data_IF_798861699598
#
_entry.id   IF_798861699598
#
_cell.length_a   1.000
_cell.length_b   1.000
_cell.length_c   1.000
_cell.angle_alpha   90.00
_cell.angle_beta   90.00
_cell.angle_gamma   90.00
#
_symmetry.space_group_name_H-M   'P 1'
#
loop_
_entity.id
_entity.type
_entity.pdbx_description
1 polymer ?
#
# COMPACT_ATOMS: atom_id res chain seq x y z
N UNK A 1 19.06 -16.97 -11.84
CA UNK A 1 19.67 -15.82 -11.41
C UNK A 1 19.03 -15.83 -9.92
N UNK A 2 19.36 -15.14 -9.26
CA UNK A 2 19.39 -15.04 -7.98
C UNK A 2 19.61 -13.39 -7.01
N UNK A 3 18.17 -12.78 -7.03
CA UNK A 3 17.99 -11.18 -6.43
C UNK A 3 17.67 -10.66 -5.21
N UNK A 4 18.68 -10.09 -4.89
CA UNK A 4 18.34 -9.10 -3.33
C UNK A 4 17.49 -7.75 -3.53
N UNK A 5 16.17 -7.85 -3.11
CA UNK A 5 15.65 -6.20 -3.38
C UNK A 5 15.83 -6.22 -1.71
N UNK A 6 16.46 -4.89 -1.69
CA UNK A 6 16.29 -3.53 -0.80
C UNK A 6 14.78 -3.14 -0.65
N UNK A 7 14.27 -3.23 0.20
CA UNK A 7 13.18 -3.09 -0.15
C UNK A 7 12.48 -1.78 0.75
N UNK A 8 11.47 -0.90 0.37
CA UNK A 8 11.07 0.03 1.74
C UNK A 8 10.13 -0.21 2.60
N UNK A 9 10.35 0.74 3.57
CA UNK A 9 9.55 0.63 4.76
C UNK A 9 7.97 0.97 4.87
N UNK A 10 7.89 1.13 3.62
CA UNK A 10 6.52 2.23 3.95
C UNK A 10 4.98 1.08 3.07
N UNK A 11 4.20 0.85 3.79
CA UNK A 11 3.13 0.07 3.65
C UNK A 11 2.66 0.21 2.03
N UNK A 12 2.54 1.54 1.40
CA UNK A 12 1.98 1.72 0.23
C UNK A 12 3.57 1.30 -0.60
N UNK A 13 4.40 1.92 -0.34
CA UNK A 13 5.63 1.47 -1.41
C UNK A 13 6.20 0.17 -1.18
N UNK A 14 5.74 -0.35 -0.41
CA UNK A 14 6.02 -1.94 -0.50
C UNK A 14 5.33 -2.34 -1.58
N UNK A 15 3.72 -2.27 -0.98
CA UNK A 15 2.53 -2.68 -2.40
C UNK A 15 2.95 -2.41 -3.65
N UNK A 16 3.21 -0.95 -3.97
CA UNK A 16 4.13 -0.91 -5.11
C UNK A 16 5.42 -1.33 -5.84
N UNK A 17 5.95 -1.68 -4.80
CA UNK A 17 7.57 -2.10 -5.21
C UNK A 17 7.21 -3.77 -5.82
N UNK A 18 5.92 -4.10 -5.72
CA UNK A 18 5.56 -5.53 -6.29
C UNK A 18 5.24 -5.54 -7.43
N UNK A 19 5.51 -4.60 -8.18
CA UNK A 19 5.16 -4.78 -9.80
C UNK A 19 6.54 -4.73 -10.64
N UNK A 20 7.91 -4.08 -9.63
CA UNK A 20 9.06 -4.76 -9.97
C UNK A 20 9.55 -6.44 -10.24
N UNK A 21 9.04 -6.97 -8.99
CA UNK A 21 8.96 -8.42 -8.53
C UNK A 21 8.35 -9.32 -9.71
N UNK A 22 7.27 -8.66 -10.27
CA UNK A 22 6.48 -9.58 -11.12
C UNK A 22 6.92 -8.90 -12.44
N UNK A 23 7.53 -7.98 -12.66
CA UNK A 23 8.13 -7.75 -14.03
C UNK A 23 9.31 -8.67 -14.23
N UNK A 24 10.36 -8.83 -13.02
CA UNK A 24 11.34 -9.58 -13.02
C UNK A 24 10.75 -10.79 -13.29
N UNK A 25 9.90 -11.57 -12.40
CA UNK A 25 9.68 -12.88 -12.65
C UNK A 25 9.02 -12.99 -14.12
N UNK A 26 8.39 -12.04 -14.44
CA UNK A 26 7.80 -12.28 -16.25
C UNK A 26 8.96 -12.47 -17.06
N UNK A 27 9.83 -11.75 -16.63
CA UNK A 27 11.75 -11.78 -17.35
C UNK A 27 11.84 -12.93 -17.73
N UNK A 28 12.22 -13.43 -16.48
CA UNK A 28 13.26 -14.58 -15.80
C UNK A 28 12.34 -14.98 -15.00
N UNK A 29 11.17 -16.29 -15.06
CA UNK A 29 10.27 -17.08 -14.35
C UNK A 29 11.55 -18.04 -13.49
N UNK A 30 12.72 -18.67 -13.69
CA UNK A 30 13.49 -19.26 -12.50
C UNK A 30 14.43 -18.23 -11.77
N UNK A 31 13.96 -16.59 -11.47
CA UNK A 31 14.62 -15.86 -10.96
C UNK A 31 14.27 -16.05 -9.31
N UNK A 32 15.64 -16.09 -8.80
CA UNK A 32 14.92 -16.45 -7.02
C UNK A 32 14.80 -15.13 -6.33
N UNK A 33 14.19 -14.06 -6.12
CA UNK A 33 13.97 -13.49 -5.66
C UNK A 33 13.70 -13.01 -3.53
N UNK A 34 14.86 -12.56 -3.37
CA UNK A 34 14.72 -12.51 -1.62
C UNK A 34 14.59 -11.00 -1.38
N UNK A 35 13.70 -10.40 -0.54
CA UNK A 35 13.47 -9.29 -0.04
C UNK A 35 14.02 -8.86 1.35
N UNK A 36 14.71 -8.25 1.36
CA UNK A 36 15.44 -7.34 2.70
C UNK A 36 14.40 -6.36 3.26
N UNK A 37 13.66 -6.41 4.36
CA UNK A 37 12.70 -5.09 4.48
C UNK A 37 12.68 -5.08 6.14
N UNK A 38 12.13 -3.92 6.72
CA UNK A 38 11.79 -4.13 8.31
C UNK A 38 10.61 -5.53 8.38
N UNK A 39 11.12 -6.08 9.54
CA UNK A 39 10.14 -7.72 9.82
C UNK A 39 8.59 -6.90 9.94
N UNK A 40 7.98 -6.69 10.12
CA UNK A 40 6.45 -6.08 10.06
C UNK A 40 6.90 -6.15 8.39
N UNK A 41 6.93 -5.89 7.52
CA UNK A 41 6.81 -5.89 6.47
C UNK A 41 6.31 -7.57 5.66
N UNK A 42 6.70 -8.10 6.69
CA UNK A 42 6.68 -9.86 6.11
C UNK A 42 5.25 -10.60 5.95
N UNK A 43 4.19 -9.91 6.67
CA UNK A 43 3.30 -10.64 5.88
C UNK A 43 2.44 -10.23 5.05
N UNK A 44 3.10 -8.69 4.14
CA UNK A 44 2.61 -8.36 2.64
C UNK A 44 3.60 -9.54 1.87
N UNK A 45 4.79 -9.42 2.38
CA UNK A 45 5.49 -10.50 1.33
C UNK A 45 5.58 -11.88 1.26
N UNK A 46 5.14 -12.26 2.32
CA UNK A 46 4.97 -13.47 1.86
C UNK A 46 3.40 -13.65 1.38
N UNK A 47 2.73 -12.93 1.07
CA UNK A 47 1.55 -13.13 -0.04
C UNK A 47 1.84 -12.57 -1.36
N UNK A 48 3.14 -12.37 -1.41
CA UNK A 48 3.29 -12.11 -3.05
C UNK A 48 4.33 -13.44 -3.90
N UNK A 49 3.94 -13.99 -4.74
CA UNK A 49 4.25 -15.90 -4.87
C UNK A 49 5.75 -15.13 -5.72
N UNK A 50 5.65 -14.37 -5.83
CA UNK A 50 7.51 -13.12 -6.78
C UNK A 50 8.58 -13.43 -5.64
N UNK A 51 8.32 -13.52 -4.68
CA UNK A 51 9.28 -13.44 -2.65
C UNK A 51 9.07 -15.14 -2.28
N UNK A 52 10.43 -15.25 -2.49
CA UNK A 52 10.95 -16.39 -2.03
C UNK A 52 11.72 -16.47 -0.91
N UNK A 53 12.09 -15.35 -0.22
CA UNK A 53 12.56 -15.14 1.14
C UNK A 53 12.56 -13.46 1.43
N UNK A 54 11.71 -13.61 2.99
CA UNK A 54 11.22 -12.27 3.27
C UNK A 54 12.46 -12.47 4.66
N UNK A 55 13.52 -11.65 4.24
CA UNK A 55 14.60 -11.13 5.14
C UNK A 55 13.94 -9.93 5.60
N UNK A 56 14.48 -10.42 7.38
CA UNK A 56 14.89 -9.28 8.02
C UNK A 56 15.74 -7.61 8.00
N UNK A 57 15.83 -6.73 7.82
CA UNK A 57 15.85 -5.71 8.25
C UNK A 57 16.33 -5.49 9.79
N UNK A 58 16.84 -5.84 10.37
CA UNK A 58 17.16 -5.50 11.93
C UNK A 58 17.20 -3.87 12.38
N UNK A 59 17.70 -3.38 11.53
CA UNK A 59 18.19 -1.89 11.58
C UNK A 59 16.79 -0.59 12.02
N UNK A 60 16.74 0.12 12.60
CA UNK A 60 15.51 0.71 12.62
C UNK A 60 15.73 2.47 11.39
N UNK A 61 14.38 2.92 11.65
CA UNK A 61 14.73 3.81 10.56
C UNK A 61 15.76 4.70 11.30
N UNK A 62 16.50 5.45 10.49
CA UNK A 62 17.50 6.99 10.84
C UNK A 62 18.51 6.59 11.25
N UNK A 63 18.69 5.49 11.37
CA UNK A 63 20.50 4.73 12.30
C UNK A 63 21.01 4.44 11.01
N UNK A 64 22.45 4.54 11.01
CA UNK A 64 22.92 4.54 10.05
C UNK A 64 23.90 3.21 10.46
N UNK A 65 24.76 2.44 11.51
CA UNK A 65 25.31 1.63 12.27
C UNK A 65 25.87 0.54 11.04
N UNK A 66 26.81 1.73 10.53
CA UNK A 66 27.57 0.86 9.45
C UNK A 66 28.55 -0.39 9.60
N UNK A 67 28.84 -0.60 10.96
CA UNK A 67 29.23 -2.25 11.54
C UNK A 67 28.75 -2.80 11.16
N UNK A 68 27.11 -2.94 11.86
CA UNK A 68 25.79 -3.98 11.85
C UNK A 68 25.61 -3.98 10.01
N UNK A 69 25.91 -2.71 9.52
CA UNK A 69 25.35 -3.60 8.16
C UNK A 69 27.07 -3.89 7.07
N UNK A 70 27.89 -3.86 7.26
CA UNK A 70 28.94 -4.20 7.41
C UNK A 70 28.65 -6.00 7.54
N UNK A 71 28.40 -6.48 8.65
CA UNK A 71 28.18 -7.70 9.03
C UNK A 71 27.11 -8.39 8.51
N UNK A 72 26.21 -7.69 7.91
CA UNK A 72 24.50 -8.20 7.46
C UNK A 72 24.83 -8.54 6.16
N UNK A 73 25.57 -7.37 5.21
CA UNK A 73 26.29 -7.37 4.11
C UNK A 73 27.27 -9.13 4.06
N UNK A 74 27.91 -9.09 4.31
CA UNK A 74 29.00 -10.02 4.92
C UNK A 74 28.28 -11.49 5.01
N UNK A 75 27.40 -11.75 6.01
CA UNK A 75 26.22 -12.83 5.97
C UNK A 75 25.77 -13.59 4.42
N UNK A 76 25.30 -12.21 4.19
CA UNK A 76 24.54 -12.50 2.48
C UNK A 76 25.55 -12.87 1.75
N UNK A 77 26.88 -13.19 1.50
CA UNK A 77 27.69 -13.58 0.75
C UNK A 77 27.86 -14.85 0.08
N UNK A 78 27.23 -15.37 1.15
CA UNK A 78 27.50 -17.46 1.04
C UNK A 78 25.58 -17.09 0.15
N UNK A 79 25.06 -16.33 0.04
CA UNK A 79 23.66 -16.46 -0.18
C UNK A 79 23.72 -16.44 -2.08
N UNK A 80 25.16 -15.65 -2.48
CA UNK A 80 25.01 -16.15 -4.01
C UNK A 80 24.08 -15.08 -4.74
N UNK A 81 23.88 -14.01 -4.33
CA UNK A 81 22.77 -13.05 -5.95
C UNK A 81 23.90 -12.54 -6.08
N UNK A 82 23.36 -12.67 -7.46
CA UNK A 82 23.74 -12.14 -8.48
C UNK A 82 23.61 -10.34 -9.00
N UNK A 83 22.25 -9.51 -8.51
CA UNK A 83 22.15 -8.83 -8.88
C UNK A 83 21.21 -8.28 -6.93
N UNK A 84 21.20 -6.83 -7.06
CA UNK A 84 20.70 -6.40 -5.81
C UNK A 84 19.66 -5.26 -6.88
N UNK A 85 18.54 -5.10 -6.03
CA UNK A 85 17.96 -3.59 -6.47
C UNK A 85 17.68 -2.74 -4.81
N UNK A 86 17.99 -1.81 -4.77
CA UNK A 86 18.19 -0.98 -4.20
C UNK A 86 17.05 -0.23 -4.01
N UNK A 87 15.75 0.03 -3.32
CA UNK A 87 14.59 0.71 -3.94
C UNK A 87 14.44 2.08 -2.89
N UNK A 88 15.30 2.11 -1.46
CA UNK A 88 14.87 3.22 -1.00
C UNK A 88 16.55 4.05 -1.04
N UNK A 89 16.41 5.19 -1.55
CA UNK A 89 17.16 6.50 -1.78
C UNK A 89 18.37 6.71 -0.58
N UNK A 90 17.95 6.66 0.56
CA UNK A 90 19.23 6.80 1.32
C UNK A 90 20.82 6.23 0.89
N UNK A 91 21.73 6.48 1.39
CA UNK A 91 22.86 6.07 1.49
C UNK A 91 23.11 4.98 2.32
N UNK A 92 22.68 4.86 3.42
CA UNK A 92 22.62 3.57 3.81
C UNK A 92 21.87 2.59 3.45
N UNK A 93 20.92 2.91 2.65
CA UNK A 93 20.02 1.74 2.13
C UNK A 93 21.44 0.82 1.03
N UNK A 94 22.59 1.52 0.60
CA UNK A 94 22.75 0.68 -0.43
C UNK A 94 24.24 -0.18 0.19
N UNK A 95 24.64 0.10 1.33
CA UNK A 95 25.24 -0.12 1.77
C UNK A 95 25.64 -2.22 2.04
N UNK A 96 23.98 -2.44 2.65
CA UNK A 96 24.16 -4.13 2.40
C UNK A 96 24.57 -4.64 1.31
N UNK A 97 24.22 -4.69 0.48
CA UNK A 97 24.53 -4.71 -0.69
C UNK A 97 25.75 -4.78 -1.72
N UNK A 98 26.42 -3.64 -1.21
CA UNK A 98 27.84 -3.13 -1.49
C UNK A 98 28.77 -4.34 -0.62
N UNK A 99 28.53 -4.37 0.84
CA UNK A 99 29.26 -5.34 1.51
C UNK A 99 28.89 -6.82 1.08
N UNK A 100 28.10 -7.13 1.04
CA UNK A 100 27.46 -8.33 0.14
C UNK A 100 28.52 -8.55 -0.83
N UNK A 101 28.89 -7.76 -1.70
CA UNK A 101 30.00 -8.33 -2.50
C UNK A 101 28.73 -8.13 -3.83
N UNK A 102 27.75 -7.81 -4.28
CA UNK A 102 26.85 -8.27 -4.98
C UNK A 102 27.56 -7.46 -6.53
N UNK A 103 27.67 -8.66 -7.47
CA UNK A 103 28.17 -7.54 -8.61
C UNK A 103 27.82 -6.69 -9.47
N UNK A 104 25.90 -6.67 -9.69
CA UNK A 104 25.30 -5.52 -10.18
C UNK A 104 24.51 -5.04 -8.92
N UNK A 105 24.60 -3.49 -8.94
CA UNK A 105 23.88 -3.29 -7.96
C UNK A 105 22.87 -1.88 -8.44
N UNK A 106 21.87 -2.20 -8.56
CA UNK A 106 20.89 -1.36 -9.31
C UNK A 106 20.15 -0.49 -8.19
N UNK A 107 19.87 1.12 -8.90
CA UNK A 107 18.90 1.49 -7.87
C UNK A 107 19.06 3.67 -9.08
N UNK A 108 18.08 4.06 -8.00
CA UNK A 108 17.84 5.33 -8.82
C UNK A 108 18.74 6.41 -7.63
N UNK A 109 19.67 7.48 -7.95
CA UNK A 109 20.06 8.32 -8.05
C UNK A 109 19.63 9.28 -6.38
N UNK A 110 19.75 8.97 -5.19
CA UNK A 110 19.26 9.89 -4.17
C UNK A 110 20.30 10.19 -3.30
N UNK A 111 20.44 10.13 -1.91
CA UNK A 111 21.68 10.49 -1.47
C UNK A 111 22.91 9.88 -1.91
N UNK A 112 24.45 11.00 -1.91
CA UNK A 112 25.59 10.36 -2.47
C UNK A 112 25.89 8.80 -2.12
N UNK A 113 25.62 8.32 -2.93
CA UNK A 113 25.75 6.86 -3.24
C UNK A 113 26.29 5.94 -4.10
N UNK A 114 27.15 6.95 -4.88
CA UNK A 114 28.58 7.00 -5.93
C UNK A 114 29.68 5.98 -5.41
N UNK A 115 29.69 5.22 -6.43
CA UNK A 115 30.29 3.54 -5.83
C UNK A 115 29.84 2.92 -5.01
N UNK A 116 28.84 2.95 -4.35
CA UNK A 116 27.75 1.98 -3.83
C UNK A 116 26.86 1.46 -4.85
N UNK A 117 26.15 1.89 -5.84
CA UNK A 117 25.61 1.35 -6.20
C UNK A 117 26.27 1.77 -7.78
N UNK A 118 26.49 0.65 -8.80
CA UNK A 118 27.36 0.71 -10.20
C UNK A 118 26.37 0.37 -11.20
N UNK A 119 25.27 0.11 -11.29
CA UNK A 119 23.69 0.18 -12.30
C UNK A 119 23.11 1.76 -11.33
N UNK A 120 23.75 3.14 -11.43
CA UNK A 120 23.45 4.27 -11.21
C UNK A 120 22.32 4.76 -11.79
N UNK A 121 21.18 5.24 -11.63
CA UNK A 121 20.18 5.82 -12.57
C UNK A 121 19.79 7.08 -12.21
N UNK A 122 19.65 8.20 -12.61
CA UNK A 122 19.14 9.40 -12.25
C UNK A 122 17.52 9.47 -12.81
N UNK A 123 16.84 9.59 -11.92
CA UNK A 123 15.67 10.04 -12.08
C UNK A 123 14.82 11.29 -12.27
N UNK A 124 14.55 11.33 -13.36
CA UNK A 124 13.74 12.33 -14.30
C UNK A 124 12.65 12.26 -13.83
N UNK A 125 11.86 13.22 -12.56
CA UNK A 125 10.60 13.23 -12.27
C UNK A 125 9.05 13.23 -13.28
N UNK A 126 9.57 13.97 -14.52
CA UNK A 126 8.51 14.13 -15.27
C UNK A 126 8.45 13.31 -16.62
N UNK A 127 9.82 12.24 -16.61
CA UNK A 127 9.69 11.11 -17.28
C UNK A 127 8.97 10.19 -16.62
N UNK A 128 8.83 9.82 -15.23
CA UNK A 128 8.37 8.87 -14.61
C UNK A 128 7.40 9.63 -13.40
N UNK A 129 6.18 9.67 -14.02
CA UNK A 129 5.24 10.33 -12.33
C UNK A 129 4.90 9.43 -11.72
N UNK A 130 4.53 8.14 -11.89
CA UNK A 130 3.98 7.31 -10.83
C UNK A 130 5.02 6.35 -10.24
N UNK A 131 5.09 6.01 -9.08
CA UNK A 131 5.85 5.88 -7.98
C UNK A 131 6.51 4.17 -8.77
N UNK A 132 5.15 3.34 -9.46
CA UNK A 132 4.94 2.21 -9.87
C UNK A 132 6.31 1.94 -11.07
N UNK A 133 5.88 2.81 -11.92
CA UNK A 133 6.63 3.55 -12.83
C UNK A 133 8.00 2.94 -12.80
N UNK A 134 8.65 4.05 -11.90
CA UNK A 134 9.98 4.14 -11.30
C UNK A 134 10.21 2.61 -10.49
N UNK A 135 9.75 1.62 -10.24
CA UNK A 135 9.90 0.67 -9.41
C UNK A 135 9.77 -0.41 -11.52
N UNK A 136 9.34 -0.34 -11.92
CA UNK A 136 9.12 -0.83 -12.96
C UNK A 136 10.31 -0.73 -13.81
N UNK A 137 10.94 0.35 -13.96
CA UNK A 137 11.71 0.88 -14.89
C UNK A 137 13.68 0.28 -14.25
N UNK A 138 13.05 -0.16 -13.32
CA UNK A 138 14.90 -0.57 -12.46
C UNK A 138 14.74 -2.34 -13.34
N UNK A 139 13.79 -2.94 -13.21
CA UNK A 139 13.71 -3.81 -13.99
C UNK A 139 14.58 -4.10 -15.50
N UNK A 140 15.01 -2.65 -16.28
CA UNK A 140 15.02 -3.02 -17.54
C UNK A 140 16.24 -2.57 -17.17
N UNK A 141 17.49 -2.83 -18.39
CA UNK A 141 18.78 -1.88 -18.84
C UNK A 141 18.53 -0.38 -18.92
N UNK A 142 19.39 0.40 -18.29
CA UNK A 142 19.34 1.79 -18.11
C UNK A 142 19.10 2.26 -19.26
N UNK A 143 19.59 2.26 -20.49
CA UNK A 143 19.19 2.83 -21.67
C UNK A 143 18.14 2.49 -22.82
N UNK A 144 17.26 1.08 -21.85
CA UNK A 144 16.61 0.13 -23.01
C UNK A 144 15.42 1.29 -22.77
N UNK A 145 14.53 2.10 -21.96
CA UNK A 145 13.52 3.08 -21.64
C UNK A 145 13.89 4.48 -20.59
N UNK A 146 13.46 5.79 -21.47
CA UNK A 146 13.95 7.07 -20.75
C UNK A 146 12.95 7.98 -20.42
N UNK A 147 11.56 7.24 -20.37
CA UNK A 147 10.05 7.75 -19.86
C UNK A 147 8.99 6.32 -19.75
N UNK A 148 8.29 6.81 -19.37
CA UNK A 148 7.50 5.60 -18.70
C UNK A 148 6.11 5.11 -20.08
N UNK A 149 6.01 6.23 -21.06
CA UNK A 149 5.38 5.76 -22.04
C UNK A 149 5.94 5.06 -22.60
N UNK A 150 7.14 4.35 -22.93
CA UNK A 150 7.89 3.55 -23.45
C UNK A 150 7.83 2.26 -22.51
N UNK A 151 7.47 2.54 -21.46
CA UNK A 151 6.97 0.65 -20.41
C UNK A 151 6.42 -0.24 -21.29
N UNK A 152 6.74 -1.25 -21.40
CA UNK A 152 5.28 -2.69 -22.26
C UNK A 152 4.24 -2.43 -20.84
N UNK A 153 3.33 -2.42 -21.46
CA UNK A 153 1.87 -1.76 -21.31
C UNK A 153 0.99 -3.23 -21.51
N UNK A 154 -0.19 -3.66 -20.69
CA UNK A 154 -0.56 -3.08 -19.28
C UNK A 154 1.33 -3.24 -18.07
N UNK A 155 1.16 -2.69 -17.42
CA UNK A 155 2.23 -2.17 -16.04
C UNK A 155 2.00 -3.96 -14.96
N UNK A 156 2.16 -4.81 -14.86
CA UNK A 156 1.87 -5.75 -13.79
C UNK A 156 1.99 -5.05 -12.37
N UNK A 157 0.73 -4.50 -12.50
CA UNK A 157 0.09 -4.30 -10.81
C UNK A 157 0.33 -4.86 -9.71
N UNK A 158 0.42 -4.59 -8.08
CA UNK A 158 0.75 -5.42 -7.12
C UNK A 158 -0.71 -6.59 -7.11
N UNK A 159 -0.54 -7.63 -6.39
CA UNK A 159 -1.70 -8.44 -6.46
C UNK A 159 -1.16 -9.43 -5.28
N UNK A 160 -2.49 -9.72 -4.27
CA UNK A 160 -2.40 -10.22 -3.55
C UNK A 160 -3.04 -11.33 -3.42
N UNK A 161 -2.96 -12.57 -2.80
CA UNK A 161 -3.61 -13.91 -2.03
C UNK A 161 -4.45 -14.18 -1.07
N UNK A 162 -5.47 -14.44 -0.82
CA UNK A 162 -6.29 -14.61 0.18
C UNK A 162 -7.11 -15.59 -0.04
N UNK A 163 -7.01 -17.07 0.93
CA UNK A 163 -8.01 -17.87 0.87
C UNK A 163 -9.36 -17.83 1.36
N UNK A 164 -10.46 -18.25 0.95
CA UNK A 164 -11.91 -18.01 1.86
C UNK A 164 -11.91 -18.50 2.87
N UNK A 165 -10.58 -19.17 3.11
CA UNK A 165 -10.64 -20.24 4.79
C UNK A 165 -10.44 -19.17 5.71
N UNK A 166 -9.44 -18.72 5.08
CA UNK A 166 -8.76 -17.44 5.69
C UNK A 166 -9.64 -16.31 6.47
N UNK A 167 -10.28 -15.78 4.74
CA UNK A 167 -11.10 -14.60 5.37
C UNK A 167 -12.48 -14.94 6.25
N UNK A 168 -13.07 -16.40 6.33
CA UNK A 168 -14.30 -16.29 6.82
C UNK A 168 -13.87 -16.88 8.24
N UNK A 169 -12.53 -17.89 8.87
CA UNK A 169 -11.82 -17.79 9.84
C UNK A 169 -11.92 -16.76 10.82
N UNK A 170 -11.15 -15.85 9.91
CA UNK A 170 -10.84 -14.14 10.69
C UNK A 170 -11.92 -13.56 10.60
N UNK A 171 -12.85 -13.35 10.21
CA UNK A 171 -13.95 -12.62 10.05
C UNK A 171 -14.71 -13.33 11.87
N UNK A 172 -15.33 -14.45 11.75
CA UNK A 172 -15.27 -14.81 12.92
C UNK A 172 -14.88 -14.23 14.03
N UNK A 173 -13.27 -14.79 14.24
CA UNK A 173 -12.32 -14.06 15.31
C UNK A 173 -12.55 -12.48 15.46
N UNK A 174 -13.01 -11.90 14.51
CA UNK A 174 -13.13 -10.65 14.87
C UNK A 174 -14.51 -10.17 15.19
N UNK A 175 -15.55 -10.94 15.27
CA UNK A 175 -17.10 -11.14 15.81
C UNK A 175 -18.15 -10.25 14.39
N UNK A 176 -17.71 -10.29 12.91
CA UNK A 176 -18.20 -9.87 12.11
C UNK A 176 -19.43 -11.28 11.54
N UNK A 177 -20.85 -10.45 11.55
CA UNK A 177 -21.79 -11.20 11.38
C UNK A 177 -21.99 -11.74 9.63
N UNK A 178 -21.87 -13.29 9.56
CA UNK A 178 -21.97 -13.55 8.20
C UNK A 178 -23.17 -13.47 7.73
N UNK A 179 -24.25 -12.63 8.22
CA UNK A 179 -25.18 -12.21 7.42
C UNK A 179 -25.47 -11.28 6.75
N UNK A 180 -24.28 -9.99 7.38
CA UNK A 180 -24.84 -8.80 6.80
C UNK A 180 -23.15 -8.83 6.05
N UNK A 181 -22.66 -8.37 4.75
CA UNK A 181 -21.52 -7.87 3.96
C UNK A 181 -21.09 -6.88 4.45
N UNK A 182 -19.40 -7.28 4.68
CA UNK A 182 -18.85 -5.94 5.41
C UNK A 182 -18.54 -5.12 3.94
N UNK A 183 -18.29 -3.79 4.91
CA UNK A 183 -17.22 -2.85 4.06
C UNK A 183 -16.57 -2.43 4.75
N UNK A 184 -15.39 -2.50 4.57
CA UNK A 184 -14.00 -1.94 5.23
C UNK A 184 -13.88 -0.52 5.02
N UNK A 185 -13.50 0.21 6.25
CA UNK A 185 -13.07 2.00 5.88
C UNK A 185 -11.55 1.87 6.81
N UNK A 186 -10.80 2.47 6.16
CA UNK A 186 -9.53 2.81 6.29
C UNK A 186 -9.45 4.58 6.78
N UNK A 187 -9.99 4.84 8.04
CA UNK A 187 -9.78 6.59 8.08
C UNK A 187 -8.55 7.04 8.85
N UNK A 188 -7.54 6.41 8.70
CA UNK A 188 -6.30 6.73 9.49
C UNK A 188 -5.31 7.21 7.88
N UNK A 189 -4.05 8.00 8.22
CA UNK A 189 -2.53 8.42 7.73
C UNK A 189 -2.38 8.86 8.41
N UNK A 190 -0.80 8.33 7.66
CA UNK A 190 0.38 8.66 8.29
C UNK A 190 0.85 9.54 8.50
N UNK A 191 0.62 10.45 7.82
CA UNK A 191 1.38 11.91 7.26
C UNK A 191 0.27 13.03 8.26
N UNK A 192 -0.41 12.74 9.00
CA UNK A 192 -1.53 13.59 9.40
C UNK A 192 -3.03 14.27 9.48
N UNK A 193 -3.78 14.70 10.11
CA UNK A 193 -4.92 14.96 9.83
C UNK A 193 -5.59 15.75 8.55
N UNK A 194 -4.60 15.95 8.14
CA UNK A 194 -4.80 16.68 6.50
C UNK A 194 -5.24 15.55 5.45
N UNK A 195 -4.56 14.93 5.48
CA UNK A 195 -5.15 13.63 4.36
C UNK A 195 -5.92 12.89 5.14
N UNK A 196 -7.07 13.12 5.74
CA UNK A 196 -8.10 11.89 6.84
C UNK A 196 -9.45 13.00 6.06
N UNK A 197 -10.47 12.10 5.68
CA UNK A 197 -11.57 12.42 5.54
C UNK A 197 -12.31 12.32 6.58
N UNK A 198 -13.33 13.41 7.08
CA UNK A 198 -13.49 13.66 8.45
C UNK A 198 -14.77 12.79 9.07
N UNK A 199 -13.67 12.15 10.30
CA UNK A 199 -14.68 11.05 11.16
C UNK A 199 -16.31 11.22 10.98
N UNK A 200 -16.65 12.36 11.07
CA UNK A 200 -18.50 12.80 11.36
C UNK A 200 -18.88 12.15 9.74
N UNK A 201 -18.08 12.92 8.81
CA UNK A 201 -18.41 12.02 7.07
C UNK A 201 -18.13 10.34 7.03
N UNK A 202 -17.10 9.74 7.92
CA UNK A 202 -17.41 8.23 7.71
C UNK A 202 -18.48 8.18 8.61
N UNK A 203 -18.80 8.54 9.55
CA UNK A 203 -19.62 8.08 10.48
C UNK A 203 -21.09 8.56 9.74
N UNK A 204 -21.84 9.72 9.23
CA UNK A 204 -22.36 9.57 8.09
C UNK A 204 -22.49 8.39 7.29
N UNK A 205 -21.66 8.25 6.60
CA UNK A 205 -21.55 7.38 5.38
C UNK A 205 -22.24 5.55 5.75
N UNK A 206 -21.12 5.25 7.35
CA UNK A 206 -21.69 4.25 7.88
C UNK A 206 -22.96 3.65 8.23
N UNK A 207 -23.58 5.27 8.77
CA UNK A 207 -24.99 5.05 9.23
C UNK A 207 -25.80 4.37 8.05
N UNK A 208 -25.03 5.57 6.83
CA UNK A 208 -26.54 5.21 5.48
C UNK A 208 -26.19 3.42 5.31
N UNK A 209 -25.03 3.46 4.90
CA UNK A 209 -24.14 1.77 4.79
C UNK A 209 -25.48 0.94 5.72
N UNK A 210 -25.27 1.01 6.96
CA UNK A 210 -25.80 -0.33 8.26
C UNK A 210 -27.00 -0.26 8.03
N UNK A 211 -28.02 0.82 7.59
CA UNK A 211 -29.29 0.82 7.51
C UNK A 211 -30.10 0.52 5.72
N UNK A 212 -29.12 0.75 5.27
CA UNK A 212 -28.94 -0.46 4.00
C UNK A 212 -28.97 -2.08 3.75
N UNK A 213 -28.32 -2.73 5.14
CA UNK A 213 -27.95 -3.81 5.16
C UNK A 213 -26.63 -4.25 5.54
N UNK A 214 -25.55 -3.53 5.47
CA UNK A 214 -24.19 -3.57 4.98
C UNK A 214 -23.88 -3.36 7.22
N UNK A 215 -22.74 -4.23 7.23
CA UNK A 215 -22.02 -3.78 8.58
C UNK A 215 -20.50 -2.92 8.05
N UNK A 216 -19.88 -2.48 8.85
CA UNK A 216 -18.88 -1.65 8.65
C UNK A 216 -17.63 -2.02 9.58
N UNK A 217 -15.89 -2.41 9.08
CA UNK A 217 -15.83 -2.64 10.00
C UNK A 217 -14.07 -1.77 10.13
N UNK A 218 -13.65 -0.98 10.64
CA UNK A 218 -12.69 0.40 10.95
C UNK A 218 -11.59 -0.32 10.81
N UNK A 219 -10.57 -0.12 9.96
CA UNK A 219 -9.33 -0.45 10.01
C UNK A 219 -8.25 0.29 10.58
N UNK A 220 -7.03 0.78 11.17
CA UNK A 220 -5.79 1.27 11.44
C UNK A 220 -4.80 1.03 12.37
N UNK A 221 -4.06 1.46 12.30
CA UNK A 221 -2.95 1.42 13.35
C UNK A 221 -3.74 1.97 14.91
N UNK A 222 -2.72 1.54 15.78
CA UNK A 222 -3.47 2.03 17.54
C UNK A 222 -3.43 3.34 17.21
N UNK A 223 -2.72 3.99 16.40
CA UNK A 223 -2.88 5.54 16.11
C UNK A 223 -4.37 6.08 15.97
N UNK A 224 -4.73 5.16 14.99
CA UNK A 224 -6.17 5.52 14.51
C UNK A 224 -7.21 5.18 15.34
N UNK A 225 -7.17 4.62 16.73
CA UNK A 225 -7.97 4.00 17.40
C UNK A 225 -8.90 5.06 17.55
N UNK A 226 -8.57 6.02 18.44
CA UNK A 226 -9.26 7.17 18.54
C UNK A 226 -10.17 7.90 17.74
N UNK A 227 -10.11 8.07 16.47
CA UNK A 227 -10.81 7.99 15.35
C UNK A 227 -12.22 6.89 14.72
N UNK A 228 -11.23 6.34 15.23
CA UNK A 228 -12.75 4.66 14.83
C UNK A 228 -13.60 4.83 16.11
N UNK A 229 -12.74 5.24 17.31
CA UNK A 229 -14.29 5.76 18.49
C UNK A 229 -15.08 6.74 18.18
N UNK A 230 -14.45 7.85 17.88
CA UNK A 230 -15.49 8.92 17.62
C UNK A 230 -16.20 8.29 16.49
N UNK A 231 -15.89 7.75 15.37
CA UNK A 231 -17.26 7.35 14.44
C UNK A 231 -18.06 6.56 15.19
N UNK A 232 -17.19 5.61 15.59
CA UNK A 232 -18.65 4.51 16.52
C UNK A 232 -19.51 5.46 17.26
N UNK A 233 -18.82 6.83 18.30
CA UNK A 233 -20.00 7.14 18.75
C UNK A 233 -21.13 8.32 18.43
N UNK A 234 -20.62 8.75 17.15
CA UNK A 234 -21.36 9.52 16.54
C UNK A 234 -22.55 8.77 15.97
N UNK A 235 -22.61 7.47 15.62
CA UNK A 235 -23.40 6.24 15.13
C UNK A 235 -24.92 6.50 16.11
N UNK A 236 -26.13 6.07 15.32
CA UNK A 236 -27.22 5.92 16.45
C UNK A 236 -26.88 4.47 17.38
N UNK A 237 -27.56 4.73 18.22
CA UNK A 237 -27.12 4.07 19.39
C UNK A 237 -27.48 2.47 18.93
N UNK A 238 -28.49 2.12 18.11
CA UNK A 238 -28.97 0.45 17.58
C UNK A 238 -28.12 0.11 16.50
N UNK A 239 -27.26 1.16 15.70
CA UNK A 239 -26.66 1.48 14.82
C UNK A 239 -24.89 0.45 14.95
N UNK A 240 -24.47 0.72 16.01
CA UNK A 240 -23.51 0.47 16.73
C UNK A 240 -22.68 -1.04 16.79
N UNK A 241 -23.84 -1.79 17.01
CA UNK A 241 -23.65 -3.47 17.30
C UNK A 241 -23.35 -3.99 15.60
N UNK A 242 -23.39 -3.08 14.55
CA UNK A 242 -23.06 -3.15 13.05
C UNK A 242 -21.49 -2.81 12.78
N UNK A 243 -21.08 -1.80 13.41
CA UNK A 243 -19.78 -1.17 13.15
C UNK A 243 -18.88 -1.92 14.17
N UNK A 244 -17.59 -2.41 14.07
CA UNK A 244 -16.58 -3.05 14.99
C UNK A 244 -15.11 -2.11 14.68
N UNK A 245 -14.54 -0.89 15.35
CA UNK A 245 -13.06 -0.46 15.54
C UNK A 245 -11.97 -1.51 15.55
N UNK A 246 -11.48 -1.71 14.61
CA UNK A 246 -10.19 -3.12 14.84
C UNK A 246 -9.34 -2.19 14.78
N UNK A 247 -9.26 -0.69 14.64
CA UNK A 247 -8.07 -0.06 14.77
C UNK A 247 -7.02 -0.69 15.92
N UNK A 248 -5.98 -0.82 15.45
CA UNK A 248 -5.17 -1.44 16.72
C UNK A 248 -5.18 -2.58 17.55
N UNK A 249 -6.52 -3.24 17.00
CA UNK A 249 -6.30 -4.71 17.49
C UNK A 249 -6.12 -5.86 16.10
N UNK A 250 -5.75 -5.59 15.22
CA UNK A 250 -5.28 -6.07 14.09
C UNK A 250 -4.13 -6.13 13.91
N UNK A 251 -3.31 -6.98 13.88
CA UNK A 251 -2.02 -7.06 12.97
C UNK A 251 -2.04 -7.04 11.69
N UNK A 252 -0.99 -6.84 10.75
CA UNK A 252 -1.09 -6.16 9.47
C UNK A 252 -1.62 -7.62 8.67
N UNK A 253 -1.15 -8.41 9.12
CA UNK A 253 -1.58 -10.03 8.55
C UNK A 253 -3.33 -9.97 8.10
N UNK A 254 -3.62 -9.80 9.81
CA UNK A 254 -5.12 -9.83 9.55
C UNK A 254 -5.88 -8.93 9.11
N UNK A 255 -5.15 -7.68 9.05
CA UNK A 255 -5.80 -6.02 8.49
C UNK A 255 -6.06 -6.57 6.76
N UNK A 256 -4.74 -7.29 6.08
CA UNK A 256 -4.97 -8.11 4.64
C UNK A 256 -6.02 -8.56 4.42
N UNK A 257 -6.34 -9.93 5.70
CA UNK A 257 -7.16 -11.10 5.28
C UNK A 257 -8.45 -10.52 5.42
N UNK A 258 -8.85 -9.53 6.08
CA UNK A 258 -10.38 -8.55 7.05
C UNK A 258 -10.28 -7.79 5.36
N UNK A 259 -9.54 -6.85 4.77
CA UNK A 259 -9.87 -6.25 3.53
C UNK A 259 -10.37 -7.31 2.57
N UNK A 260 -9.44 -8.40 2.25
CA UNK A 260 -9.55 -9.38 1.36
C UNK A 260 -11.12 -10.05 1.78
N UNK A 261 -11.58 -10.16 3.05
CA UNK A 261 -13.31 -10.15 3.20
C UNK A 261 -14.33 -9.21 2.84
N UNK A 262 -13.74 -7.97 2.84
CA UNK A 262 -14.77 -6.76 2.58
C UNK A 262 -15.41 -7.06 1.40
N UNK A 263 -16.97 -6.08 1.07
CA UNK A 263 -17.19 -6.33 -0.16
C UNK A 263 -16.61 -5.08 -0.84
N UNK A 264 -16.52 -3.98 0.39
CA UNK A 264 -15.85 -2.86 -0.73
C UNK A 264 -15.39 -2.43 0.34
N UNK A 265 -14.29 -1.03 0.15
CA UNK A 265 -13.27 -0.26 0.87
C UNK A 265 -13.17 1.12 0.44
N UNK A 266 -13.53 1.90 1.30
CA UNK A 266 -13.50 3.20 1.38
C UNK A 266 -12.30 3.43 2.46
N UNK A 267 -11.03 4.52 1.58
CA UNK A 267 -9.99 4.56 2.31
C UNK A 267 -9.80 5.96 1.76
N UNK A 268 -8.77 6.64 3.05
CA UNK A 268 -8.22 8.01 2.59
C UNK A 268 -6.90 7.25 1.78
N UNK A 269 -5.97 7.97 0.67
CA UNK A 269 -4.79 8.20 0.58
C UNK A 269 -3.68 7.22 1.60
N UNK A 270 -3.77 6.09 1.80
CA UNK A 270 -3.05 5.60 2.97
C UNK A 270 -2.26 4.06 2.23
N UNK A 271 -1.67 3.48 3.15
CA UNK A 271 -1.08 2.12 3.19
C UNK A 271 -2.19 1.21 2.90
N UNK A 272 -3.49 1.00 3.36
CA UNK A 272 -4.30 0.02 3.65
C UNK A 272 -5.15 0.25 2.40
N UNK A 273 -4.60 1.19 1.43
CA UNK A 273 -5.71 1.33 0.15
C UNK A 273 -5.32 0.65 -1.02
N UNK A 274 -3.79 0.67 -1.01
CA UNK A 274 -2.87 -0.13 -1.69
C UNK A 274 -3.09 -1.39 -1.54
N UNK A 275 -3.43 -1.93 -0.19
CA UNK A 275 -3.57 -2.99 -0.20
C UNK A 275 -5.04 -3.72 -0.49
N UNK A 276 -5.95 -2.75 -0.65
CA UNK A 276 -7.37 -3.04 -0.96
C UNK A 276 -7.28 -3.10 -2.69
N UNK A 277 -6.60 -2.44 -2.88
CA UNK A 277 -6.14 -1.76 -4.53
C UNK A 277 -5.33 -3.82 -4.96
N UNK A 278 -4.63 -4.14 -4.32
CA UNK A 278 -3.99 -5.53 -4.51
C UNK A 278 -4.93 -6.81 -4.30
N UNK A 279 -5.61 -6.58 -3.63
CA UNK A 279 -6.83 -7.51 -2.92
C UNK A 279 -8.06 -7.84 -4.17
N UNK A 280 -7.61 -6.57 -5.20
CA UNK A 280 -8.94 -6.35 -5.95
C UNK A 280 -10.00 -5.87 -5.63
N UNK A 281 -10.32 -5.34 -4.44
CA UNK A 281 -11.66 -5.10 -4.01
C UNK A 281 -12.17 -3.87 -4.56
N UNK A 282 -13.40 -3.38 -4.97
CA UNK A 282 -14.12 -2.62 -5.01
C UNK A 282 -13.23 -1.28 -4.21
N UNK A 283 -13.18 -0.33 -4.22
CA UNK A 283 -12.18 0.60 -3.80
C UNK A 283 -12.96 2.23 -4.13
N UNK A 284 -13.21 3.10 -3.28
CA UNK A 284 -13.14 4.37 -3.32
C UNK A 284 -12.17 4.93 -1.93
N UNK A 285 -11.01 5.46 -2.92
CA UNK A 285 -10.15 6.52 -2.84
C UNK A 285 -10.49 7.66 -2.23
N UNK A 286 -10.24 8.40 -0.92
CA UNK A 286 -10.32 9.52 -0.89
C UNK A 286 -8.81 10.50 -1.10
N UNK A 287 -9.26 11.21 -1.83
CA UNK A 287 -7.32 12.66 -1.75
C UNK A 287 -8.00 13.66 -1.62
N UNK A 288 -7.11 14.09 -0.48
CA UNK A 288 -6.86 15.88 -0.47
C UNK A 288 -5.60 16.43 -1.14
N UNK A 289 -4.97 16.48 -0.33
CA UNK A 289 -3.65 17.68 -0.07
C UNK A 289 -2.53 16.39 -1.14
N UNK A 290 -2.37 15.31 -1.01
CA UNK A 290 -2.18 14.69 -1.86
C UNK A 290 -1.94 14.24 -3.26
N UNK A 291 -1.81 13.49 -4.03
CA UNK A 291 -1.99 13.13 -5.64
C UNK A 291 -1.68 11.90 -5.79
N UNK A 292 -3.13 11.49 -6.71
CA UNK A 292 -3.02 9.87 -7.01
C UNK A 292 -2.15 10.14 -8.47
N UNK A 293 -1.19 11.60 -9.46
CA UNK A 293 -0.87 11.68 -10.05
C UNK A 293 0.64 11.26 -10.05
N UNK A 294 0.59 10.56 -8.32
CA UNK A 294 2.04 9.95 -8.09
C UNK A 294 1.90 8.38 -7.61
N UNK A 295 1.02 8.62 -6.51
CA UNK A 295 0.78 7.23 -5.88
C UNK A 295 -1.03 6.81 -5.54
N UNK A 296 -1.31 6.42 -7.18
CA UNK A 296 -2.70 6.23 -7.42
C UNK A 296 -3.29 4.33 -7.01
N UNK A 297 -4.30 4.20 -6.64
CA UNK A 297 -4.86 3.08 -5.93
C UNK A 297 -4.24 2.19 -7.65
N UNK A 298 -3.84 1.13 -7.21
CA UNK A 298 -3.33 0.37 -8.88
C UNK A 298 -4.50 -0.41 -9.09
N UNK A 299 -5.58 -0.75 -9.74
CA UNK A 299 -6.45 -1.53 -9.52
C UNK A 299 -7.88 -0.45 -10.53
N UNK A 300 -7.89 -1.51 -11.38
CA UNK A 300 -9.76 -1.09 -12.15
C UNK A 300 -10.55 -1.09 -11.69
N UNK A 301 -10.79 -1.37 -9.62
CA UNK A 301 -12.08 -1.62 -9.44
C UNK A 301 -11.57 -0.08 -8.31
N UNK A 302 -11.06 0.49 -8.48
CA UNK A 302 -11.05 1.66 -7.78
C UNK A 302 -11.49 3.15 -8.22
N UNK A 303 -12.25 4.15 -7.65
CA UNK A 303 -12.70 5.52 -7.84
C UNK A 303 -11.62 5.91 -7.12
N UNK A 304 -11.07 6.96 -7.73
CA UNK A 304 -10.50 8.15 -7.04
C UNK A 304 -11.86 9.84 -7.02
N UNK A 305 -11.54 9.88 -5.55
CA UNK A 305 -12.45 11.19 -5.26
C UNK A 305 -11.51 11.74 -4.81
N UNK A 306 -11.52 12.92 -5.88
CA UNK A 306 -10.45 14.48 -5.45
C UNK A 306 -11.10 15.21 -6.13
N UNK A 307 -11.03 16.54 -5.10
CA UNK A 307 -11.51 18.29 -5.46
C UNK A 307 -10.56 18.93 -6.20
N UNK A 308 -9.28 19.12 -5.83
CA UNK A 308 -8.23 19.63 -5.88
C UNK A 308 -7.01 19.11 -7.33
N UNK A 309 -6.68 19.88 -7.94
CA UNK A 309 -5.38 19.90 -8.24
C UNK A 309 -3.91 19.88 -8.08
N UNK A 310 -2.92 19.00 -8.47
CA UNK A 310 -1.42 19.49 -7.79
C UNK A 310 -1.16 18.88 -6.59
N UNK A 311 0.05 18.71 -5.82
CA UNK A 311 0.55 18.16 -4.70
C UNK A 311 0.83 19.15 -3.81
N UNK A 312 -0.22 19.16 -2.92
CA UNK A 312 0.21 19.97 -1.42
C UNK A 312 1.20 19.70 -0.04
N UNK A 313 1.94 19.64 0.25
CA UNK A 313 2.88 18.89 1.24
C UNK A 313 2.33 19.62 2.50
N UNK A 314 1.03 19.11 2.73
CA UNK A 314 0.36 20.14 4.04
C UNK A 314 0.44 18.54 5.23
N UNK A 315 0.62 18.68 6.34
CA UNK A 315 0.51 17.59 7.33
C UNK A 315 -1.18 17.88 8.54
N UNK A 316 -1.36 19.49 8.21
CA UNK A 316 -2.64 19.84 8.99
C UNK A 316 -3.39 20.73 8.55
N UNK A 317 -4.13 20.20 7.77
CA UNK A 317 -5.24 21.32 7.47
C UNK A 317 -6.15 22.68 8.19
N UNK A 318 -6.45 23.80 7.75
CA UNK A 318 -7.10 25.04 8.71
C UNK A 318 -8.07 24.55 9.35
N UNK A 319 -8.97 23.93 9.06
CA UNK A 319 -10.06 23.38 10.37
C UNK A 319 -9.71 22.71 11.29
N UNK A 320 -10.65 22.96 12.22
CA UNK A 320 -10.52 22.77 13.47
C UNK A 320 -9.84 21.25 14.10
N UNK A 321 -9.91 20.45 13.62
CA UNK A 321 -9.41 19.33 13.53
C UNK A 321 -8.35 19.04 12.59
N UNK A 322 -7.73 20.34 12.05
CA UNK A 322 -6.75 19.88 11.45
C UNK A 322 -7.38 18.80 10.01
N UNK A 323 -8.56 18.97 9.51
CA UNK A 323 -8.77 18.42 8.18
C UNK A 323 -8.52 19.36 7.26
N UNK A 324 -8.15 18.88 5.74
CA UNK A 324 -7.78 19.75 4.59
C UNK A 324 -9.74 19.87 4.22
N UNK A 325 -9.27 21.28 3.93
CA UNK A 325 -10.72 21.78 3.37
C UNK A 325 -11.93 20.98 2.32
N UNK A 326 -10.47 20.51 1.16
CA UNK A 326 -11.06 19.69 0.17
C UNK A 326 -10.98 18.45 0.40
N UNK A 327 -10.96 17.47 1.67
CA UNK A 327 -11.71 16.23 1.94
C UNK A 327 -13.13 16.80 2.80
N UNK A 328 -13.15 17.93 3.84
CA UNK A 328 -14.67 18.22 4.08
C UNK A 328 -15.27 18.18 2.69
N UNK A 329 -14.82 18.69 1.81
CA UNK A 329 -15.77 19.22 0.82
C UNK A 329 -16.95 17.81 0.26
N UNK A 330 -15.48 16.61 0.02
CA UNK A 330 -16.00 15.26 -0.11
C UNK A 330 -17.13 15.34 0.65
N UNK A 331 -18.48 14.87 -0.01
CA UNK A 331 -19.86 14.44 1.33
C UNK A 331 -19.94 12.95 1.03
N UNK A 332 -20.48 12.85 2.45
CA UNK A 332 -20.72 10.99 1.95
C UNK A 332 -22.03 10.73 0.83
N UNK A 333 -22.55 11.45 0.74
CA UNK A 333 -23.30 11.38 -0.59
C UNK A 333 -22.74 10.77 -1.99
N UNK A 334 -22.01 12.11 -2.36
CA UNK A 334 -20.72 11.82 -3.14
C UNK A 334 -19.86 10.46 -3.16
N UNK A 335 -19.18 10.00 -2.41
CA UNK A 335 -19.02 8.48 -1.64
C UNK A 335 -20.06 7.51 -1.85
N UNK A 336 -21.31 7.64 -1.37
CA UNK A 336 -22.09 6.13 -1.46
C UNK A 336 -22.50 6.03 -3.09
N UNK A 337 -22.54 7.07 -4.31
CA UNK A 337 -22.64 6.85 -5.44
C UNK A 337 -21.70 6.77 -6.18
N UNK A 338 -20.49 6.57 -5.92
CA UNK A 338 -19.42 6.01 -6.47
C UNK A 338 -19.14 4.55 -5.87
N UNK A 339 -19.38 4.42 -4.96
CA UNK A 339 -19.30 3.06 -4.29
C UNK A 339 -20.72 1.82 -4.40
N UNK A 340 -21.96 2.55 -5.08
CA UNK A 340 -22.74 2.06 -5.78
C UNK A 340 -22.74 1.63 -6.93
N UNK A 341 -22.08 2.60 -7.44
CA UNK A 341 -21.77 2.15 -9.14
C UNK A 341 -20.65 1.63 -9.40
N UNK A 342 -19.89 1.52 -8.43
CA UNK A 342 -18.86 0.25 -7.98
C UNK A 342 -19.25 -1.18 -8.07
N UNK A 343 -20.00 -1.15 -7.73
CA UNK A 343 -21.24 -2.66 -6.67
C UNK A 343 -22.23 -3.46 -7.92
N UNK A 344 -22.43 -1.94 -8.51
CA UNK A 344 -23.30 -2.65 -9.78
C UNK A 344 -22.46 -3.06 -10.99
N UNK A 345 -21.50 -2.42 -11.34
CA UNK A 345 -20.53 -3.06 -12.15
C UNK A 345 -20.03 -4.33 -11.79
N UNK A 346 -19.78 -4.37 -10.64
CA UNK A 346 -19.00 -5.66 -10.49
C UNK A 346 -20.23 -6.70 -10.27
N UNK A 347 -21.57 -6.94 -10.67
CA UNK A 347 -22.82 -7.75 -10.33
C UNK A 347 -22.91 -7.91 -11.71
N UNK A 348 -22.81 -7.04 -12.69
CA UNK A 348 -22.93 -7.13 -14.27
C UNK A 348 -21.87 -8.10 -14.77
N UNK A 349 -20.65 -7.90 -14.53
CA UNK A 349 -19.56 -8.85 -14.65
C UNK A 349 -19.31 -9.94 -14.20
N UNK A 350 -20.00 -10.30 -13.08
CA UNK A 350 -20.15 -11.35 -12.37
C UNK A 350 -21.34 -12.43 -12.92
N UNK A 351 -22.02 -11.57 -13.89
CA UNK A 351 -23.01 -12.56 -14.71
C UNK A 351 -22.53 -12.91 -15.83
N UNK A 352 -21.88 -12.11 -16.29
CA UNK A 352 -21.19 -12.13 -17.60
C UNK A 352 -20.25 -13.64 -17.77
N UNK A 353 -19.10 -13.79 -16.66
CA UNK A 353 -18.29 -15.14 -16.49
C UNK A 353 -18.81 -16.49 -16.22
#
# INVERSE_FOLDING_TARGET
MKILVIGPSWVGDMMMSQSLYRTLKAAEPDAVIDVMAPAWCRPLLSRMPEVNEALAMPLGHGALELGERRRLGKALRSKGYDRAYVLPNSFKSALVPFFADIKTRTGWRGEMRYGLLNDLRVLDKAAWPLMVERYVALAYDKQRFTRASQLPQPLLWPKLQVSEQEKLTTAARFGLAAERPVIGFCPGAEFGPAKRWPHYHYAALAQLLIDDGYQIALFGSAKDKETGEQILETLQPHSREHCRNLAGETQLEQAVIMLAHCRAVISNDSGLMHIAAALDRPLVALYGPSSPDFTPPLSDKARVIRLITGYHKVRKGEAEEGYHQSLIDITPARVITELNTLLGENQEDACRS
#
